data_IF_045333498840
#
_entry.id   IF_045333498840
#
_cell.length_a   1.000
_cell.length_b   1.000
_cell.length_c   1.000
_cell.angle_alpha   90.00
_cell.angle_beta   90.00
_cell.angle_gamma   90.00
#
_symmetry.space_group_name_H-M   'P 1'
#
loop_
_entity.id
_entity.type
_entity.pdbx_description
1 polymer ?
#
# COMPACT_ATOMS: atom_id res chain seq x y z
N UNK A 1 -19.54 -16.84 9.54
CA UNK A 1 -17.73 -16.63 9.10
C UNK A 1 -16.70 -17.36 8.75
N UNK A 2 -16.26 -17.23 7.69
CA UNK A 2 -14.82 -18.26 7.18
C UNK A 2 -13.73 -18.07 8.24
N UNK A 3 -12.98 -19.07 8.55
CA UNK A 3 -12.24 -19.32 9.42
C UNK A 3 -10.93 -18.16 9.52
N UNK A 4 -10.50 -17.64 7.98
CA UNK A 4 -9.71 -16.85 7.62
C UNK A 4 -10.15 -15.14 7.75
N UNK A 5 -11.78 -15.00 7.81
CA UNK A 5 -12.49 -13.88 8.48
C UNK A 5 -11.99 -13.51 10.09
N UNK A 6 -12.20 -14.89 11.17
CA UNK A 6 -12.30 -14.87 12.12
C UNK A 6 -10.41 -14.81 12.34
N UNK A 7 -10.02 -15.40 11.92
CA UNK A 7 -8.16 -15.35 12.62
C UNK A 7 -7.77 -13.88 12.11
N UNK A 8 -8.05 -13.32 11.01
CA UNK A 8 -7.98 -11.67 10.49
C UNK A 8 -8.44 -10.32 11.45
N UNK A 9 -9.52 -11.00 11.51
CA UNK A 9 -10.29 -10.20 13.38
C UNK A 9 -9.58 -10.48 14.75
N UNK A 10 -8.76 -11.65 14.90
CA UNK A 10 -7.99 -11.85 16.21
C UNK A 10 -6.74 -11.53 16.06
N UNK A 11 -6.05 -10.97 14.90
CA UNK A 11 -5.03 -10.51 14.75
C UNK A 11 -5.10 -8.81 14.96
N UNK A 12 -6.11 -8.15 14.03
CA UNK A 12 -6.96 -7.18 14.59
C UNK A 12 -6.88 -6.49 15.19
N UNK A 13 -7.65 -7.00 16.53
CA UNK A 13 -8.08 -7.06 18.12
C UNK A 13 -6.30 -7.10 18.83
N UNK A 14 -5.42 -7.87 18.63
CA UNK A 14 -4.27 -7.97 19.54
C UNK A 14 -3.41 -6.80 19.19
N UNK A 15 -3.03 -6.17 20.34
CA UNK A 15 -2.68 -4.97 20.47
C UNK A 15 -1.26 -4.27 19.80
N UNK A 16 0.15 -5.13 19.79
CA UNK A 16 0.91 -5.43 18.93
C UNK A 16 0.40 -4.92 17.42
N UNK A 17 -0.04 -5.95 16.73
CA UNK A 17 -0.50 -6.34 15.28
C UNK A 17 -1.83 -4.90 14.89
N UNK A 18 -2.40 -4.83 15.54
CA UNK A 18 -3.60 -3.39 15.47
C UNK A 18 -2.60 -2.06 16.06
N UNK A 19 -1.76 -2.06 16.45
CA UNK A 19 -0.72 -0.89 16.06
C UNK A 19 -0.30 -0.16 15.39
N UNK A 20 0.02 -1.42 14.58
CA UNK A 20 1.02 -1.47 13.65
C UNK A 20 -0.19 -1.36 12.34
N UNK A 21 -1.49 -1.97 12.03
CA UNK A 21 -2.70 -1.64 11.19
C UNK A 21 -2.61 -0.96 11.38
N UNK A 22 -3.07 0.61 12.65
CA UNK A 22 -3.42 1.51 12.88
C UNK A 22 -2.47 2.57 12.38
N UNK A 23 -0.96 2.38 12.28
CA UNK A 23 0.28 3.18 11.59
C UNK A 23 -0.05 3.35 9.96
N UNK A 24 -0.04 1.64 9.58
CA UNK A 24 -0.33 2.02 7.93
C UNK A 24 -1.68 2.69 7.23
N UNK A 25 -2.98 2.43 8.09
CA UNK A 25 -4.14 3.45 7.96
C UNK A 25 -3.68 4.77 7.35
N UNK A 26 -3.12 5.59 8.13
CA UNK A 26 -2.67 6.86 8.54
C UNK A 26 -1.72 7.43 7.01
N UNK A 27 -0.44 6.48 7.36
CA UNK A 27 0.26 6.58 6.83
C UNK A 27 0.53 5.48 4.87
N UNK A 28 0.37 4.90 4.97
CA UNK A 28 0.53 3.79 3.71
C UNK A 28 -1.05 4.23 2.92
N UNK A 29 -2.08 4.16 3.49
CA UNK A 29 -3.31 4.45 2.35
C UNK A 29 -3.88 5.37 1.82
N UNK A 30 -2.91 6.97 2.40
CA UNK A 30 -3.19 8.26 1.12
C UNK A 30 -1.75 7.78 0.12
N UNK A 31 -0.54 7.25 0.39
CA UNK A 31 0.19 6.93 -0.60
C UNK A 31 -0.56 6.40 -1.88
N UNK A 32 -1.30 5.29 -1.57
CA UNK A 32 -1.84 4.41 -2.41
C UNK A 32 -3.03 5.13 -3.40
N UNK A 33 -3.93 5.57 -2.41
CA UNK A 33 -4.97 6.75 -2.91
C UNK A 33 -4.22 7.62 -3.98
N UNK A 34 -2.93 8.27 -3.58
CA UNK A 34 -2.36 9.03 -4.36
C UNK A 34 -1.91 8.52 -5.75
N UNK A 35 -1.50 6.92 -6.08
CA UNK A 35 -0.66 6.34 -6.97
C UNK A 35 -2.24 5.78 -7.54
N UNK A 36 -3.24 5.76 -7.48
CA UNK A 36 -4.31 5.53 -7.81
C UNK A 36 -5.17 6.71 -8.84
N UNK A 37 -4.91 7.43 -8.27
CA UNK A 37 -5.46 9.17 -8.26
C UNK A 37 -5.15 9.83 -9.26
N UNK A 38 -3.38 9.69 -9.55
CA UNK A 38 -2.68 10.53 -10.32
C UNK A 38 -1.79 9.86 -11.33
N UNK A 39 -1.55 8.01 -10.92
CA UNK A 39 -0.96 7.70 -11.98
C UNK A 39 -2.25 6.67 -12.47
N UNK A 40 -3.28 6.17 -11.96
CA UNK A 40 -4.17 5.76 -12.46
C UNK A 40 -3.64 3.91 -12.03
N UNK A 41 -2.76 3.71 -11.56
CA UNK A 41 -1.76 2.61 -11.40
C UNK A 41 -3.23 1.29 -10.74
N UNK A 42 -3.52 0.77 -11.92
CA UNK A 42 -4.01 -0.28 -11.02
C UNK A 42 -3.38 -1.75 -11.28
N UNK A 43 -2.43 -1.97 -12.25
CA UNK A 43 -1.80 -3.61 -12.15
C UNK A 43 -0.26 -3.26 -12.35
N UNK A 44 0.71 -4.23 -11.53
CA UNK A 44 1.81 -4.53 -11.80
C UNK A 44 1.81 -4.96 -13.19
N UNK A 45 3.02 -4.55 -13.76
CA UNK A 45 3.55 -5.05 -15.21
C UNK A 45 4.56 -6.01 -14.93
N UNK A 46 5.35 -5.78 -14.10
CA UNK A 46 6.78 -7.06 -14.18
C UNK A 46 5.99 -7.80 -12.83
N UNK A 47 6.85 -9.21 -13.55
CA UNK A 47 6.01 -10.68 -11.79
C UNK A 47 7.17 -10.73 -11.61
N UNK A 48 6.90 -11.86 -10.19
CA UNK A 48 7.89 -11.51 -9.52
C UNK A 48 7.86 -10.47 -8.61
N UNK A 49 8.99 -10.95 -6.97
CA UNK A 49 9.44 -9.67 -6.04
C UNK A 49 9.72 -8.53 -6.82
N UNK A 50 11.13 -9.08 -7.23
CA UNK A 50 11.67 -7.47 -8.00
C UNK A 50 10.96 -7.07 -8.66
N UNK A 51 10.50 -7.35 -9.54
CA UNK A 51 9.57 -6.62 -10.86
C UNK A 51 8.34 -5.84 -9.64
N UNK A 52 7.90 -5.98 -9.25
CA UNK A 52 6.88 -5.36 -8.15
C UNK A 52 7.54 -4.40 -7.70
N UNK A 53 8.59 -4.49 -7.23
CA UNK A 53 9.59 -3.44 -6.68
C UNK A 53 9.82 -2.16 -7.30
N UNK A 54 10.12 -2.72 -8.80
CA UNK A 54 10.72 -1.62 -9.80
C UNK A 54 9.65 -1.15 -10.31
N UNK A 55 8.45 -1.46 -10.26
CA UNK A 55 7.34 -1.07 -10.84
C UNK A 55 6.90 -0.20 -9.61
N UNK A 56 6.75 -0.36 -8.25
CA UNK A 56 5.90 0.42 -7.27
C UNK A 56 7.22 1.66 -6.74
N UNK A 57 8.73 1.04 -6.97
CA UNK A 57 9.41 2.04 -7.22
C UNK A 57 9.14 3.45 -7.99
N UNK A 58 9.03 3.25 -9.26
CA UNK A 58 9.17 4.18 -10.77
C UNK A 58 7.75 4.93 -10.21
N UNK A 59 6.42 4.43 -9.74
CA UNK A 59 5.66 4.77 -9.74
C UNK A 59 5.76 6.02 -8.23
N UNK A 60 6.46 5.89 -7.74
CA UNK A 60 6.62 6.40 -6.04
C UNK A 60 7.47 7.79 -6.52
N UNK A 61 8.54 7.39 -7.11
CA UNK A 61 9.48 8.55 -7.72
C UNK A 61 8.63 9.22 -8.56
N UNK A 62 7.71 8.99 -9.20
CA UNK A 62 6.95 9.98 -10.44
C UNK A 62 6.25 10.65 -9.48
N UNK A 63 5.44 9.86 -8.13
CA UNK A 63 5.00 11.12 -7.35
C UNK A 63 5.48 12.21 -7.11
N UNK A 64 6.92 11.73 -5.76
CA UNK A 64 7.80 12.44 -5.96
C UNK A 64 8.05 14.00 -6.89
N UNK A 65 8.37 13.34 -7.86
CA UNK A 65 8.88 14.49 -9.29
C UNK A 65 7.66 15.29 -9.18
N UNK A 66 6.33 14.65 -9.25
CA UNK A 66 5.06 15.66 -9.90
C UNK A 66 5.02 16.95 -7.92
N UNK A 67 5.46 16.41 -6.83
CA UNK A 67 5.19 17.28 -5.74
C UNK A 67 6.53 18.17 -6.09
N UNK A 68 7.72 17.77 -6.59
CA UNK A 68 8.59 18.70 -6.48
C UNK A 68 8.86 20.16 -7.42
N UNK A 69 7.74 19.32 -8.61
CA UNK A 69 7.71 20.20 -9.75
C UNK A 69 6.58 21.43 -9.78
N UNK A 70 5.88 21.13 -8.12
CA UNK A 70 5.05 22.44 -7.73
C UNK A 70 5.36 23.48 -7.08
#
# INVERSE_FOLDING_TARGET
MTLFQAECKKKLLEEKTGSIYRKRKINIEPVFGHLKAHLVFQHFHLRGKQGAEIDIGLALMELNLRKLGK
#
